data_IF_155941831570
#
_entry.id   IF_155941831570
#
_cell.length_a   1.000
_cell.length_b   1.000
_cell.length_c   1.000
_cell.angle_alpha   90.00
_cell.angle_beta   90.00
_cell.angle_gamma   90.00
#
_symmetry.space_group_name_H-M   'P 1'
#
loop_
_entity.id
_entity.type
_entity.pdbx_description
1 polymer ?
#
# COMPACT_ATOMS: atom_id res chain seq x y z
N UNK A 1 11.48 26.21 -55.24
CA UNK A 1 12.72 26.04 -54.01
C UNK A 1 12.26 26.83 -52.90
N UNK A 2 12.37 28.26 -52.82
CA UNK A 2 12.15 28.83 -51.66
C UNK A 2 10.67 28.84 -50.73
N UNK A 3 9.73 28.43 -51.15
CA UNK A 3 8.11 27.72 -51.01
C UNK A 3 8.18 27.25 -50.12
N UNK A 4 8.65 25.75 -50.46
CA UNK A 4 8.53 24.55 -49.52
C UNK A 4 9.23 24.11 -48.63
N UNK A 5 10.55 25.18 -48.76
CA UNK A 5 11.54 25.27 -47.56
C UNK A 5 11.05 25.86 -46.29
N UNK A 6 9.79 26.78 -46.90
CA UNK A 6 9.39 27.22 -45.85
C UNK A 6 7.91 26.82 -45.05
N UNK A 7 7.15 25.67 -46.16
CA UNK A 7 6.23 24.88 -45.44
C UNK A 7 6.65 23.65 -44.57
N UNK A 8 7.80 23.38 -44.74
CA UNK A 8 8.81 22.31 -44.26
C UNK A 8 8.93 22.86 -42.63
N UNK A 9 8.86 24.31 -42.70
CA UNK A 9 9.98 24.51 -41.67
C UNK A 9 8.41 24.94 -40.40
N UNK A 10 7.72 25.21 -41.03
CA UNK A 10 6.19 25.47 -40.71
C UNK A 10 5.51 24.25 -40.18
N UNK A 11 5.57 23.38 -40.77
CA UNK A 11 4.82 21.59 -40.30
C UNK A 11 5.60 21.18 -39.45
N UNK A 12 7.37 21.39 -39.11
CA UNK A 12 8.17 21.04 -38.41
C UNK A 12 7.92 21.55 -37.20
N UNK A 13 7.75 22.95 -37.28
CA UNK A 13 7.34 23.67 -35.60
C UNK A 13 6.17 23.97 -35.10
N UNK A 14 4.79 22.81 -36.30
CA UNK A 14 3.55 22.84 -35.46
C UNK A 14 3.45 21.55 -34.77
N UNK A 15 4.67 20.89 -35.25
CA UNK A 15 4.95 19.19 -34.87
C UNK A 15 5.37 19.51 -33.78
N UNK A 16 6.19 20.39 -33.73
CA UNK A 16 7.24 20.88 -32.22
C UNK A 16 6.43 21.07 -31.24
N UNK A 17 5.58 22.23 -31.68
CA UNK A 17 4.56 23.09 -30.98
C UNK A 17 2.84 21.59 -30.03
N UNK A 18 3.05 20.62 -30.89
CA UNK A 18 1.77 19.76 -30.51
C UNK A 18 2.67 18.94 -29.45
N UNK A 19 3.94 18.79 -29.78
CA UNK A 19 4.98 17.45 -28.72
C UNK A 19 4.98 18.33 -27.47
N UNK A 20 5.18 19.51 -27.53
CA UNK A 20 5.64 20.25 -26.44
C UNK A 20 4.11 20.48 -25.29
N UNK A 21 3.03 20.35 -26.07
CA UNK A 21 1.74 20.51 -25.76
C UNK A 21 1.41 19.03 -25.20
N UNK A 22 2.02 18.48 -24.90
CA UNK A 22 1.48 16.85 -24.44
C UNK A 22 1.44 17.06 -22.93
N UNK A 23 0.35 17.30 -22.60
CA UNK A 23 -0.70 17.63 -21.35
C UNK A 23 0.45 17.50 -20.27
N UNK A 24 0.73 18.73 -19.23
CA UNK A 24 1.41 18.27 -18.14
C UNK A 24 0.69 17.73 -17.23
N UNK A 25 -0.63 17.24 -17.25
CA UNK A 25 -1.51 16.23 -16.92
C UNK A 25 -1.45 14.95 -16.81
N UNK A 26 -0.11 14.38 -17.97
CA UNK A 26 0.22 13.29 -18.47
C UNK A 26 1.47 13.24 -17.11
N UNK A 27 2.29 13.83 -17.12
CA UNK A 27 3.39 13.52 -16.36
C UNK A 27 2.59 13.86 -14.81
N UNK A 28 1.71 14.63 -14.41
CA UNK A 28 0.83 14.69 -13.41
C UNK A 28 0.82 13.35 -12.67
N UNK A 29 -0.37 12.55 -13.62
CA UNK A 29 -0.46 11.57 -13.54
C UNK A 29 0.60 10.25 -13.34
N UNK A 30 1.22 10.54 -14.09
CA UNK A 30 2.32 9.71 -14.08
C UNK A 30 3.39 9.48 -12.57
N UNK A 31 3.45 10.75 -12.15
CA UNK A 31 4.04 10.58 -10.75
C UNK A 31 2.79 10.68 -9.49
N UNK A 32 1.60 10.51 -10.17
CA UNK A 32 0.57 10.46 -9.12
C UNK A 32 0.46 8.87 -9.13
N UNK A 33 0.86 7.87 -10.14
CA UNK A 33 1.08 6.12 -10.22
C UNK A 33 2.11 5.60 -9.23
N UNK A 34 3.29 6.53 -9.48
CA UNK A 34 4.64 6.28 -8.52
C UNK A 34 4.02 6.28 -7.14
N UNK A 35 3.69 7.69 -6.94
CA UNK A 35 3.03 7.44 -5.45
C UNK A 35 2.58 6.53 -5.00
N UNK A 36 1.05 6.21 -5.66
CA UNK A 36 0.80 5.59 -5.27
C UNK A 36 0.87 3.80 -4.80
N UNK A 37 1.68 3.41 -6.00
CA UNK A 37 2.54 2.34 -6.32
C UNK A 37 3.26 2.29 -5.02
N UNK A 38 4.39 3.52 -4.62
CA UNK A 38 5.30 3.59 -3.41
C UNK A 38 4.41 3.30 -2.21
N UNK A 39 3.31 4.28 -1.91
CA UNK A 39 2.78 3.93 -0.80
C UNK A 39 1.59 2.78 -0.31
N UNK A 40 1.01 2.00 -1.88
CA UNK A 40 0.83 0.60 -1.64
C UNK A 40 1.92 -0.34 -0.86
N UNK A 41 2.66 -0.53 -1.82
CA UNK A 41 4.30 -1.54 -1.67
C UNK A 41 4.85 -1.07 0.01
N UNK A 42 4.97 0.15 0.65
CA UNK A 42 5.23 0.41 1.87
C UNK A 42 3.82 -0.15 2.98
N UNK A 43 2.79 0.26 2.45
CA UNK A 43 1.93 -0.26 3.41
C UNK A 43 1.41 -1.45 3.74
N UNK A 44 1.81 -2.57 2.57
CA UNK A 44 1.84 -4.04 2.24
C UNK A 44 2.59 -4.65 2.96
N UNK A 45 4.31 -4.03 2.91
CA UNK A 45 5.29 -4.63 3.88
C UNK A 45 4.96 -4.11 5.55
N UNK A 46 4.41 -3.45 5.41
CA UNK A 46 3.69 -2.79 6.79
C UNK A 46 2.85 -4.31 7.37
N UNK A 47 1.57 -4.43 6.67
CA UNK A 47 0.65 -5.58 7.00
C UNK A 47 1.72 -6.56 7.02
N UNK A 48 2.31 -7.19 6.08
CA UNK A 48 3.14 -8.41 6.24
C UNK A 48 3.69 -8.67 7.81
N UNK A 49 4.50 -7.67 8.00
CA UNK A 49 5.55 -7.63 9.45
C UNK A 49 4.68 -7.42 10.79
N UNK A 50 3.03 -6.52 10.27
CA UNK A 50 2.27 -7.01 11.43
C UNK A 50 1.69 -7.99 11.60
N UNK A 51 1.65 -8.76 10.76
CA UNK A 51 1.08 -10.28 10.78
C UNK A 51 1.51 -11.17 11.22
N UNK A 52 3.28 -11.15 10.70
CA UNK A 52 4.11 -11.84 11.61
C UNK A 52 4.37 -11.66 13.22
N UNK A 53 4.55 -10.39 13.21
CA UNK A 53 4.34 -9.91 14.87
C UNK A 53 3.26 -10.19 15.24
N UNK A 54 1.91 -10.53 15.08
CA UNK A 54 0.90 -11.25 15.71
C UNK A 54 1.32 -12.48 15.55
N UNK A 55 1.59 -13.75 14.90
CA UNK A 55 1.86 -14.83 15.07
C UNK A 55 3.02 -14.94 15.84
N UNK A 56 4.01 -14.59 16.52
CA UNK A 56 4.92 -14.57 17.30
C UNK A 56 4.19 -14.18 18.67
N UNK A 57 3.58 -12.79 19.14
CA UNK A 57 2.80 -12.31 20.11
C UNK A 57 1.93 -13.68 20.53
N UNK A 58 1.26 -14.46 19.45
CA UNK A 58 -0.29 -15.61 20.15
C UNK A 58 1.21 -16.85 20.09
N UNK A 59 2.53 -16.87 19.43
CA UNK A 59 3.29 -17.89 20.50
C UNK A 59 3.95 -17.87 21.65
N UNK A 60 3.77 -16.25 21.73
CA UNK A 60 4.52 -15.92 23.00
C UNK A 60 3.20 -16.00 24.48
N UNK A 61 2.23 -15.52 24.11
CA UNK A 61 0.81 -16.14 25.01
C UNK A 61 1.17 -17.21 25.70
N UNK A 62 0.90 -18.36 23.97
CA UNK A 62 0.90 -19.63 24.78
C UNK A 62 1.57 -20.34 25.23
N UNK A 63 2.99 -20.00 25.49
CA UNK A 63 4.00 -20.22 26.10
C UNK A 63 3.82 -19.37 27.42
N UNK A 64 3.47 -18.31 28.22
CA UNK A 64 3.36 -17.80 29.17
C UNK A 64 1.30 -18.34 29.78
N UNK A 65 1.04 -19.54 28.99
CA UNK A 65 0.00 -19.95 29.51
C UNK A 65 -1.53 -19.40 29.50
N UNK A 66 -1.49 -18.05 29.09
CA UNK A 66 -2.56 -17.26 28.64
C UNK A 66 -3.95 -17.88 27.46
N UNK A 67 -4.58 -18.53 28.34
CA UNK A 67 -5.54 -19.54 27.35
C UNK A 67 -6.16 -19.00 26.55
N UNK A 68 -6.11 -18.27 25.39
CA UNK A 68 -7.11 -16.90 24.66
C UNK A 68 -8.08 -18.38 23.81
N UNK A 69 -8.94 -18.06 23.55
CA UNK A 69 -9.95 -19.07 22.49
C UNK A 69 -9.28 -19.27 21.34
N UNK A 70 -8.43 -20.88 20.90
CA UNK A 70 -7.43 -20.53 19.91
C UNK A 70 -8.09 -20.47 18.67
N UNK A 71 -9.19 -20.65 17.67
CA UNK A 71 -9.78 -20.54 16.87
C UNK A 71 -10.09 -18.79 16.66
N UNK A 72 -10.71 -18.11 17.53
CA UNK A 72 -10.90 -17.07 17.74
C UNK A 72 -9.84 -16.13 17.57
N UNK A 73 -9.29 -16.07 17.92
CA UNK A 73 -7.63 -15.58 17.90
C UNK A 73 -7.26 -15.48 16.53
N UNK A 74 -7.06 -16.82 15.86
CA UNK A 74 -6.66 -17.70 14.95
C UNK A 74 -7.19 -16.54 13.85
N UNK A 75 -8.47 -16.89 13.85
CA UNK A 75 -9.65 -15.94 12.64
C UNK A 75 -9.30 -14.60 13.02
N UNK A 76 -8.85 -13.85 14.09
CA UNK A 76 -9.05 -12.60 14.08
C UNK A 76 -7.35 -11.78 13.72
N UNK A 77 -6.22 -13.22 14.32
CA UNK A 77 -4.99 -12.97 13.72
C UNK A 77 -4.45 -12.50 11.94
N UNK A 78 -5.30 -13.88 11.60
CA UNK A 78 -5.60 -13.66 10.22
C UNK A 78 -6.06 -12.55 9.20
N UNK A 79 -7.01 -11.87 9.81
CA UNK A 79 -7.88 -10.55 8.92
C UNK A 79 -6.61 -9.39 10.10
N UNK A 80 -6.35 -9.27 11.29
CA UNK A 80 -5.56 -8.02 11.88
C UNK A 80 -4.90 -8.25 12.44
N UNK A 81 -4.39 -9.30 12.15
CA UNK A 81 -2.28 -9.37 12.79
C UNK A 81 -2.20 -9.04 14.20
N UNK A 82 -1.12 -8.60 14.45
CA UNK A 82 -0.74 -7.89 15.83
C UNK A 82 -1.93 -7.24 16.33
N UNK A 83 -2.51 -6.18 15.67
CA UNK A 83 -3.69 -5.84 16.35
C UNK A 83 -5.08 -6.49 16.78
N UNK A 84 -4.81 -7.67 16.12
CA UNK A 84 -5.83 -8.81 16.27
C UNK A 84 -5.72 -9.47 17.99
N UNK A 85 -4.06 -9.64 18.01
CA UNK A 85 -4.09 -10.33 19.34
C UNK A 85 -3.81 -9.56 20.23
N UNK A 86 -3.74 -7.98 19.80
CA UNK A 86 -3.86 -7.04 20.78
C UNK A 86 -5.43 -6.69 22.15
N UNK A 87 -5.89 -6.79 21.22
CA UNK A 87 -7.62 -6.71 20.91
C UNK A 87 -8.04 -7.78 22.32
N UNK A 88 -7.75 -8.92 21.76
CA UNK A 88 -8.01 -10.33 22.29
C UNK A 88 -7.46 -10.40 23.20
N UNK A 89 -6.30 -10.02 24.10
CA UNK A 89 -5.63 -9.16 25.12
C UNK A 89 -5.63 -8.61 25.95
N UNK A 90 -6.92 -7.38 25.17
CA UNK A 90 -7.43 -6.73 26.41
C UNK A 90 -8.72 -7.29 26.40
N UNK A 91 -9.81 -8.11 26.07
CA UNK A 91 -10.50 -8.39 25.89
C UNK A 91 -10.44 -9.82 27.07
N UNK A 92 -9.33 -10.36 27.62
CA UNK A 92 -9.30 -11.53 28.45
C UNK A 92 -8.41 -10.41 29.42
N UNK A 93 -8.00 -9.51 29.53
CA UNK A 93 -7.85 -8.75 30.86
C UNK A 93 -9.02 -8.13 31.21
N UNK A 94 -10.00 -7.53 30.97
CA UNK A 94 -11.12 -7.30 30.75
C UNK A 94 -11.94 -8.45 31.18
N UNK A 95 -11.57 -9.80 31.81
CA UNK A 95 -12.50 -10.83 31.76
C UNK A 95 -13.54 -11.20 31.13
N UNK A 96 -13.31 -10.86 30.01
CA UNK A 96 -14.17 -11.35 28.62
C UNK A 96 -14.67 -12.56 27.75
N UNK A 97 -13.49 -12.92 28.31
CA UNK A 97 -12.97 -14.42 27.56
C UNK A 97 -12.22 -15.23 28.71
N UNK A 98 -12.82 -15.06 29.48
CA UNK A 98 -11.99 -15.94 30.53
C UNK A 98 -13.12 -17.09 30.64
#
# INVERSE_FOLDING_TARGET
>A
MAIELNVDATMAMSAVREAVHADPVFLLAGIGLVALAIFLVFFLKRVIVNSILGLLAFAVLWFFGIRLPFLVTLVVTIVFGLAGVGTMLLLYFFGLLG
#
